data_IF_108489456258
#
_entry.id   IF_108489456258
#
_cell.length_a   1.000
_cell.length_b   1.000
_cell.length_c   1.000
_cell.angle_alpha   90.00
_cell.angle_beta   90.00
_cell.angle_gamma   90.00
#
_symmetry.space_group_name_H-M   'P 1'
#
loop_
_entity.id
_entity.type
_entity.pdbx_description
1 polymer ?
#
# COMPACT_ATOMS: atom_id res chain seq x y z
N UNK A 1 18.67 15.65 -1.15
CA UNK A 1 19.55 14.80 -0.19
C UNK A 1 19.29 13.44 -0.88
N UNK A 2 19.71 12.44 -1.37
CA UNK A 2 19.14 11.41 -2.02
C UNK A 2 20.18 10.68 -1.30
N UNK A 3 19.31 9.90 -0.16
CA UNK A 3 19.62 8.46 0.62
C UNK A 3 20.45 7.76 -0.08
N UNK A 4 21.28 7.00 0.35
CA UNK A 4 22.20 5.91 -0.05
C UNK A 4 21.74 5.07 -0.37
N UNK A 5 21.12 4.79 -1.30
CA UNK A 5 20.55 3.17 -2.02
C UNK A 5 21.22 2.05 -1.30
N UNK A 6 21.01 1.46 -0.20
CA UNK A 6 21.61 0.22 0.36
C UNK A 6 20.99 -0.63 -0.54
N UNK A 7 21.88 -1.00 -1.41
CA UNK A 7 21.91 -2.25 -2.19
C UNK A 7 21.71 -3.16 -1.92
N UNK A 8 20.70 -4.01 -1.73
CA UNK A 8 19.99 -5.18 -1.12
C UNK A 8 21.07 -6.17 -2.36
N UNK A 9 22.00 -7.09 -1.46
CA UNK A 9 22.72 -8.46 -1.78
C UNK A 9 21.69 -9.00 -2.67
N UNK A 10 22.61 -9.28 -4.01
CA UNK A 10 21.63 -10.44 -4.50
C UNK A 10 20.73 -11.38 -4.82
N UNK A 11 19.60 -11.07 -3.94
CA UNK A 11 18.43 -11.60 -3.75
C UNK A 11 17.18 -10.24 -3.47
N UNK A 12 16.31 -10.54 -4.45
CA UNK A 12 15.15 -9.71 -3.96
C UNK A 12 14.47 -9.61 -2.65
N UNK A 13 14.48 -8.00 -2.35
CA UNK A 13 13.55 -8.18 -1.02
C UNK A 13 12.43 -8.81 -0.91
N UNK A 14 12.23 -9.45 0.15
CA UNK A 14 11.08 -9.69 0.72
C UNK A 14 9.76 -8.39 0.94
N UNK A 15 8.23 -8.70 0.38
CA UNK A 15 7.19 -7.92 0.78
C UNK A 15 7.25 -7.44 1.63
N UNK A 16 7.57 -7.32 3.13
CA UNK A 16 7.46 -6.96 4.31
C UNK A 16 9.34 -6.07 4.52
N UNK A 17 10.28 -6.41 4.04
CA UNK A 17 11.03 -5.88 3.71
C UNK A 17 11.03 -4.41 2.79
N UNK A 18 10.38 -4.48 1.75
CA UNK A 18 9.66 -3.15 1.02
C UNK A 18 8.72 -2.20 1.72
N UNK A 19 7.93 -3.38 2.64
CA UNK A 19 7.05 -2.05 3.61
C UNK A 19 7.68 -1.11 4.43
N UNK A 20 8.57 -2.15 4.89
CA UNK A 20 9.42 -1.30 6.47
C UNK A 20 10.48 -0.17 5.56
N UNK A 21 11.15 -0.51 4.69
CA UNK A 21 11.88 0.82 3.84
C UNK A 21 10.57 1.91 3.35
N UNK A 22 9.25 1.60 2.85
CA UNK A 22 8.33 2.67 2.07
C UNK A 22 8.18 3.71 3.84
N UNK A 23 7.82 2.79 5.01
CA UNK A 23 7.65 3.56 6.23
C UNK A 23 8.88 4.39 6.67
N UNK A 24 10.27 3.86 6.71
CA UNK A 24 11.44 4.93 6.70
C UNK A 24 11.17 5.95 5.78
N UNK A 25 11.16 5.61 4.57
CA UNK A 25 10.88 7.22 3.66
C UNK A 25 9.86 7.91 3.35
N UNK A 26 8.58 7.59 4.20
CA UNK A 26 7.64 8.19 4.69
C UNK A 26 7.97 9.42 5.41
N UNK A 27 8.38 8.45 6.44
CA UNK A 27 8.80 8.99 8.06
C UNK A 27 9.79 10.55 7.55
N UNK A 28 10.71 10.25 6.98
CA UNK A 28 11.87 11.08 6.29
C UNK A 28 11.38 12.46 5.36
N UNK A 29 10.35 12.37 5.05
CA UNK A 29 9.37 12.77 4.11
C UNK A 29 8.04 13.61 4.96
N UNK A 30 8.12 13.03 6.08
CA UNK A 30 6.93 13.69 6.54
C UNK A 30 6.94 14.24 7.46
N UNK A 31 8.41 15.31 7.80
CA UNK A 31 9.13 16.26 9.18
C UNK A 31 7.94 17.00 9.53
N UNK A 32 6.95 17.43 8.73
CA UNK A 32 5.93 18.55 8.74
C UNK A 32 4.31 18.40 8.90
N UNK A 33 4.18 17.31 8.54
CA UNK A 33 2.59 17.10 8.29
C UNK A 33 1.79 16.11 9.09
N UNK A 34 2.03 15.04 9.78
CA UNK A 34 1.98 13.80 10.13
C UNK A 34 0.82 13.64 11.07
N UNK A 35 -0.05 14.68 11.86
CA UNK A 35 -0.98 14.76 12.79
C UNK A 35 -2.12 14.65 12.73
N UNK A 36 -2.59 14.13 11.01
CA UNK A 36 -3.65 13.73 10.60
C UNK A 36 -3.98 12.20 10.69
N UNK A 37 -2.84 11.50 10.66
CA UNK A 37 -2.58 10.16 10.26
C UNK A 37 -2.41 9.34 11.57
N UNK A 38 -3.90 9.07 12.21
CA UNK A 38 -4.29 7.80 13.38
C UNK A 38 -3.52 6.98 13.16
N UNK A 39 -3.81 6.04 12.25
CA UNK A 39 -3.60 5.10 12.79
C UNK A 39 -2.40 4.94 10.32
N UNK A 40 -1.58 4.78 10.61
CA UNK A 40 -0.47 4.53 9.20
C UNK A 40 -0.08 3.44 8.67
N UNK A 41 0.98 3.31 8.32
CA UNK A 41 1.86 2.09 7.54
C UNK A 41 1.32 0.92 8.82
N UNK A 42 1.18 -0.48 8.19
CA UNK A 42 1.29 -2.21 9.18
C UNK A 42 -0.07 -1.98 9.18
N UNK A 43 -1.22 -1.89 9.03
CA UNK A 43 -2.32 -2.01 9.58
C UNK A 43 -3.07 -2.44 7.93
N UNK A 44 -4.49 -2.88 8.28
CA UNK A 44 -5.05 -3.33 6.72
C UNK A 44 -5.52 -1.83 5.80
N UNK A 45 -5.87 -0.97 6.86
CA UNK A 45 -6.34 0.05 6.76
C UNK A 45 -5.25 1.23 7.06
N UNK A 46 -5.50 2.58 6.35
CA UNK A 46 -4.85 3.86 7.26
C UNK A 46 -6.22 4.56 7.98
N UNK A 47 -5.94 5.19 9.25
CA UNK A 47 -7.22 6.09 9.61
C UNK A 47 -6.47 7.62 9.12
N UNK A 48 -7.21 8.35 8.87
CA UNK A 48 -6.94 9.61 8.86
C UNK A 48 -7.70 10.99 8.87
N UNK A 49 -7.65 11.67 10.02
CA UNK A 49 -8.46 12.73 10.51
C UNK A 49 -8.48 13.11 9.61
N UNK A 50 -9.50 14.14 9.40
CA UNK A 50 -10.11 15.15 8.83
C UNK A 50 -11.22 16.14 9.15
N UNK A 51 -11.39 17.10 8.75
CA UNK A 51 -12.13 18.42 9.47
C UNK A 51 -13.43 17.82 9.62
N UNK A 52 -14.27 16.77 9.05
CA UNK A 52 -15.54 16.04 8.79
C UNK A 52 -15.62 14.77 9.52
N UNK A 53 -14.60 14.41 10.39
CA UNK A 53 -14.18 13.21 11.09
C UNK A 53 -13.07 12.02 10.48
N UNK A 54 -13.29 10.67 10.78
CA UNK A 54 -12.34 10.00 10.27
C UNK A 54 -12.54 9.47 8.86
N UNK A 55 -11.58 8.68 8.23
CA UNK A 55 -11.67 8.34 7.21
C UNK A 55 -10.62 7.04 7.09
N UNK A 56 -10.98 5.98 6.35
CA UNK A 56 -9.98 5.10 6.49
C UNK A 56 -9.66 4.77 4.87
N UNK A 57 -8.45 4.48 4.81
CA UNK A 57 -7.54 4.48 3.56
C UNK A 57 -7.23 3.56 3.42
N UNK A 58 -7.76 2.33 2.01
CA UNK A 58 -6.94 1.46 1.96
C UNK A 58 -6.68 1.43 0.36
N UNK A 59 -6.18 0.63 -0.40
CA UNK A 59 -5.77 -0.23 -1.73
C UNK A 59 -5.27 -1.52 -1.95
N UNK A 60 -5.61 -1.61 -2.67
CA UNK A 60 -5.33 -3.26 -3.03
C UNK A 60 -5.10 -3.05 -4.81
N UNK A 61 -4.56 -4.05 -5.55
CA UNK A 61 -4.15 -4.11 -6.79
C UNK A 61 -4.99 -5.84 -7.44
N UNK A 62 -5.44 -5.56 -8.59
CA UNK A 62 -5.69 -6.31 -9.22
C UNK A 62 -5.00 -6.50 -11.01
N UNK A 63 -4.38 -7.35 -10.67
CA UNK A 63 -2.90 -8.15 -12.02
C UNK A 63 -3.25 -9.02 -12.50
N UNK A 64 -3.48 -9.23 -13.74
CA UNK A 64 -3.36 -9.80 -15.01
C UNK A 64 -2.63 -11.13 -14.64
N UNK A 65 -2.52 -12.73 -14.81
CA UNK A 65 -2.06 -13.29 -14.21
C UNK A 65 -1.13 -13.37 -12.65
N UNK A 66 -1.61 -12.56 -11.97
CA UNK A 66 -1.40 -13.47 -10.85
C UNK A 66 -2.53 -13.37 -9.66
N UNK A 67 -3.58 -12.53 -9.74
CA UNK A 67 -4.88 -12.52 -9.07
C UNK A 67 -5.94 -13.18 -10.19
N UNK A 68 -5.97 -12.84 -11.34
CA UNK A 68 -7.03 -13.83 -12.45
C UNK A 68 -6.17 -13.80 -13.99
N UNK A 69 -6.96 -14.69 -14.67
CA UNK A 69 -6.33 -14.89 -16.38
C UNK A 69 -7.42 -14.26 -17.16
N UNK A 70 -7.01 -13.00 -17.91
CA UNK A 70 -7.90 -12.35 -19.00
C UNK A 70 -8.63 -13.25 -19.37
N UNK A 71 -8.05 -14.55 -20.41
CA UNK A 71 -8.74 -15.57 -20.84
C UNK A 71 -9.69 -16.50 -20.67
N UNK A 72 -9.95 -16.29 -19.21
CA UNK A 72 -10.73 -17.40 -18.45
C UNK A 72 -12.00 -16.52 -17.55
N UNK A 73 -11.53 -15.36 -17.54
CA UNK A 73 -12.79 -14.77 -16.56
C UNK A 73 -13.25 -13.68 -17.27
N UNK A 74 -14.49 -13.25 -16.87
CA UNK A 74 -15.27 -12.30 -17.69
C UNK A 74 -14.35 -10.46 -16.16
N UNK A 75 -14.53 -9.61 -17.67
CA UNK A 75 -14.14 -8.49 -16.60
C UNK A 75 -15.20 -8.06 -15.75
N UNK A 76 -16.64 -8.47 -15.57
CA UNK A 76 -17.27 -7.87 -14.39
C UNK A 76 -17.25 -8.65 -13.28
N UNK A 77 -16.71 -10.59 -12.87
CA UNK A 77 -16.25 -11.26 -12.33
C UNK A 77 -14.89 -10.44 -11.84
N UNK A 78 -14.45 -10.04 -12.61
CA UNK A 78 -13.13 -9.47 -11.92
C UNK A 78 -13.28 -8.06 -11.15
N UNK A 79 -14.13 -7.23 -11.58
CA UNK A 79 -14.46 -6.22 -11.08
C UNK A 79 -14.95 -6.37 -9.98
N UNK A 80 -16.34 -7.41 -9.93
CA UNK A 80 -16.87 -8.19 -8.39
C UNK A 80 -15.66 -8.28 -7.73
N UNK A 81 -15.01 -9.03 -7.85
CA UNK A 81 -13.87 -9.50 -6.70
C UNK A 81 -13.01 -8.21 -6.12
N UNK A 82 -12.37 -7.21 -7.49
CA UNK A 82 -12.00 -5.60 -6.82
C UNK A 82 -12.59 -5.38 -5.49
N UNK A 83 -14.16 -5.28 -5.88
CA UNK A 83 -14.62 -4.39 -4.87
C UNK A 83 -15.30 -5.19 -3.73
N UNK A 84 -15.12 -6.48 -3.78
CA UNK A 84 -15.09 -7.38 -2.53
C UNK A 84 -14.57 -7.21 -0.96
N UNK A 85 -15.23 -6.55 0.05
CA UNK A 85 -14.63 -6.57 0.50
C UNK A 85 -13.95 -8.48 1.45
N UNK A 86 -13.46 -8.46 1.44
CA UNK A 86 -13.23 -10.20 1.87
C UNK A 86 -13.65 -10.54 2.85
#
# INVERSE_FOLDING_TARGET
MILPSKILGAQNPSEFELISRLAELCDDVNNTTSDSILTGIGDDASVVSTAAGEILLTTDAMVDGVHFRSKDKRWQDVGWKCQSPT
#
